data_IF_067808960279
#
_entry.id   IF_067808960279
#
_cell.length_a   1.000
_cell.length_b   1.000
_cell.length_c   1.000
_cell.angle_alpha   90.00
_cell.angle_beta   90.00
_cell.angle_gamma   90.00
#
_symmetry.space_group_name_H-M   'P 1'
#
loop_
_entity.id
_entity.type
_entity.pdbx_description
1 polymer ?
#
# COMPACT_ATOMS: atom_id res chain seq x y z
N UNK A 1 2.59 19.68 5.76
CA UNK A 1 0.77 19.19 6.66
C UNK A 1 -0.28 19.70 7.09
N UNK A 2 -0.26 21.23 7.69
CA UNK A 2 -0.92 21.62 8.79
C UNK A 2 -1.55 22.96 7.60
N UNK A 3 -1.09 23.27 6.68
CA UNK A 3 -1.94 23.99 5.20
C UNK A 3 -1.90 23.14 4.58
N UNK A 4 -1.88 21.73 4.37
CA UNK A 4 -2.46 21.09 3.25
C UNK A 4 -3.36 20.18 3.61
N UNK A 5 -4.49 19.69 2.85
CA UNK A 5 -5.71 19.00 3.07
C UNK A 5 -5.22 17.80 2.86
N UNK A 6 -5.05 17.51 1.23
CA UNK A 6 -4.88 16.19 1.07
C UNK A 6 -3.20 15.50 0.88
N UNK A 7 -2.95 14.04 1.54
CA UNK A 7 -1.28 13.76 1.29
C UNK A 7 -1.55 12.95 0.60
N UNK A 8 -0.40 13.01 -0.56
CA UNK A 8 -0.46 11.47 -1.48
C UNK A 8 0.78 11.04 -1.10
N UNK A 9 1.19 10.22 -1.17
CA UNK A 9 2.17 8.98 -0.96
C UNK A 9 2.59 8.48 -1.87
N UNK A 10 3.62 8.15 -2.31
CA UNK A 10 3.83 7.23 -3.64
C UNK A 10 4.89 6.25 -3.38
N UNK A 11 5.31 5.22 -3.99
CA UNK A 11 6.38 4.33 -3.75
C UNK A 11 6.11 3.00 -4.52
N UNK A 12 7.17 2.31 -4.52
CA UNK A 12 7.10 0.77 -4.73
C UNK A 12 6.61 -0.08 -4.17
N UNK A 13 5.79 -1.41 -4.54
CA UNK A 13 5.12 -2.04 -3.75
C UNK A 13 5.86 -2.54 -2.36
N UNK A 14 5.29 -2.87 -1.54
CA UNK A 14 6.54 -3.00 0.30
C UNK A 14 7.07 -1.52 0.44
N UNK A 15 7.18 -0.95 0.26
CA UNK A 15 8.07 0.12 0.64
C UNK A 15 7.45 0.68 1.98
N UNK A 16 6.46 0.64 2.40
CA UNK A 16 5.86 1.17 3.91
C UNK A 16 5.00 2.58 3.28
N UNK A 17 4.41 2.44 2.36
CA UNK A 17 3.45 3.99 1.77
C UNK A 17 1.87 3.80 2.97
N UNK A 18 1.41 2.11 3.25
CA UNK A 18 0.69 2.21 4.35
C UNK A 18 0.49 2.59 5.64
N UNK A 19 1.90 1.85 5.84
CA UNK A 19 2.47 2.61 7.51
C UNK A 19 2.68 4.11 7.85
N UNK A 20 3.35 4.39 6.65
CA UNK A 20 3.47 5.91 6.75
C UNK A 20 1.92 6.80 6.82
N UNK A 21 1.30 6.33 5.85
CA UNK A 21 -0.40 6.78 5.97
C UNK A 21 -1.21 6.77 7.10
N UNK A 22 -1.14 5.71 8.18
CA UNK A 22 -1.37 5.28 9.38
C UNK A 22 -0.53 6.31 10.21
N UNK A 23 0.73 6.28 10.35
CA UNK A 23 1.64 6.90 11.13
C UNK A 23 1.30 8.05 11.05
N UNK A 24 0.78 9.10 9.69
CA UNK A 24 0.59 10.19 9.56
C UNK A 24 -0.58 10.39 10.21
N UNK A 25 -1.12 9.61 9.62
CA UNK A 25 -3.00 9.67 10.58
C UNK A 25 -3.10 9.72 11.73
N UNK A 26 -1.95 9.13 12.38
CA UNK A 26 -2.14 9.08 14.33
C UNK A 26 -1.79 10.15 14.68
N UNK A 27 -0.58 10.84 13.79
CA UNK A 27 -0.33 12.16 14.18
C UNK A 27 -1.84 13.35 14.71
N UNK A 28 -2.53 12.91 13.70
CA UNK A 28 -4.12 13.95 13.89
C UNK A 28 -5.38 13.07 15.28
N UNK A 29 -4.71 11.95 15.62
CA UNK A 29 -5.63 11.37 16.02
C UNK A 29 -5.35 11.99 17.43
N UNK A 30 -4.14 12.31 17.56
CA UNK A 30 -3.92 12.90 18.85
C UNK A 30 -4.35 14.23 19.04
N UNK A 31 -4.80 14.87 17.85
CA UNK A 31 -5.51 16.45 17.60
C UNK A 31 -6.98 16.30 17.70
N UNK A 32 -7.58 14.99 18.48
CA UNK A 32 -8.95 14.42 17.95
C UNK A 32 -9.54 14.74 16.90
N UNK A 33 -8.91 14.33 15.97
CA UNK A 33 -9.47 13.09 14.56
C UNK A 33 -10.06 11.82 14.80
N UNK A 34 -11.19 11.66 13.95
CA UNK A 34 -11.20 9.97 13.86
C UNK A 34 -10.66 9.74 12.65
N UNK A 35 -9.63 8.54 12.58
CA UNK A 35 -9.37 8.30 11.32
C UNK A 35 -10.14 6.47 11.01
N UNK A 36 -10.34 7.17 9.59
CA UNK A 36 -11.54 6.55 8.59
C UNK A 36 -10.98 6.04 7.50
N UNK A 37 -10.40 4.80 7.67
CA UNK A 37 -10.18 4.06 6.06
C UNK A 37 -11.39 3.66 5.19
N UNK A 38 -10.95 4.14 4.06
CA UNK A 38 -11.88 4.19 3.06
C UNK A 38 -11.74 3.30 1.67
N UNK A 39 -12.71 2.80 1.36
CA UNK A 39 -11.82 1.92 0.02
C UNK A 39 -12.41 2.64 -1.36
N UNK A 40 -12.79 3.95 -1.53
CA UNK A 40 -12.98 4.57 -2.58
C UNK A 40 -13.89 5.96 -2.16
N UNK A 41 -13.55 6.84 -3.07
CA UNK A 41 -13.84 8.50 -2.77
C UNK A 41 -15.46 8.22 -2.58
N UNK A 42 -16.65 7.94 -2.91
CA UNK A 42 -17.46 7.61 -2.65
C UNK A 42 -17.94 6.92 -1.12
N UNK A 43 -17.43 6.56 -0.08
CA UNK A 43 -17.13 6.46 1.15
C UNK A 43 -16.96 7.76 1.84
N UNK A 44 -16.37 8.22 1.16
CA UNK A 44 -16.00 9.90 1.98
C UNK A 44 -17.32 10.97 2.03
N UNK A 45 -17.72 10.69 0.45
CA UNK A 45 -18.99 11.88 0.18
C UNK A 45 -20.59 11.14 0.81
N UNK A 46 -20.74 10.14 1.30
CA UNK A 46 -21.49 9.62 2.18
C UNK A 46 -21.47 9.45 3.23
N UNK A 47 -19.92 9.36 4.26
CA UNK A 47 -20.19 9.46 5.68
C UNK A 47 -20.48 11.17 5.83
N UNK A 48 -21.60 10.58 7.26
CA UNK A 48 -21.84 11.81 7.49
C UNK A 48 -21.51 12.84 8.63
N UNK A 49 -20.59 13.83 8.06
CA UNK A 49 -19.38 14.67 8.72
C UNK A 49 -19.68 15.92 9.42
N UNK A 50 -21.19 16.29 9.40
CA UNK A 50 -21.75 17.51 9.58
C UNK A 50 -20.91 18.37 10.53
N UNK A 51 -20.14 17.54 11.54
CA UNK A 51 -19.69 18.01 12.72
C UNK A 51 -18.11 17.44 13.40
N UNK A 52 -17.65 16.50 12.49
CA UNK A 52 -16.69 15.69 12.93
C UNK A 52 -15.22 16.10 12.10
N UNK A 53 -14.28 15.98 13.39
CA UNK A 53 -12.95 15.77 12.89
C UNK A 53 -12.99 14.68 12.01
N UNK A 54 -12.02 14.33 10.88
CA UNK A 54 -12.12 12.98 10.43
C UNK A 54 -10.34 13.09 9.17
N UNK A 55 -9.74 12.09 9.42
CA UNK A 55 -8.50 11.58 8.68
C UNK A 55 -9.06 10.72 7.63
N UNK A 56 -9.40 10.50 6.66
CA UNK A 56 -9.64 9.56 5.29
C UNK A 56 -8.71 8.81 5.07
N UNK A 57 -8.42 7.85 4.92
CA UNK A 57 -7.45 6.72 4.71
C UNK A 57 -7.63 6.52 3.38
N UNK A 58 -7.26 6.46 2.25
CA UNK A 58 -7.63 5.85 0.49
C UNK A 58 -6.58 4.99 0.68
N UNK A 59 -6.28 3.81 0.41
CA UNK A 59 -4.91 3.22 0.59
C UNK A 59 -4.71 2.43 -0.75
N UNK A 60 -3.72 2.46 -1.65
CA UNK A 60 -3.28 1.46 -3.07
C UNK A 60 -4.48 2.05 -3.79
N UNK A 61 -4.77 3.44 -3.76
CA UNK A 61 -6.50 4.21 -4.41
C UNK A 61 -6.50 3.63 -6.36
N UNK A 62 -5.72 3.29 -6.77
CA UNK A 62 -5.84 3.12 -8.32
C UNK A 62 -5.75 1.00 -8.66
N UNK A 63 -5.33 0.24 -7.40
CA UNK A 63 -5.02 -0.62 -6.87
C UNK A 63 -3.75 -1.17 -6.52
N UNK A 64 -3.91 -2.09 -5.42
CA UNK A 64 -2.59 -2.58 -4.68
C UNK A 64 -1.40 -3.58 -5.59
N UNK A 65 -2.04 -4.19 -6.67
CA UNK A 65 -1.00 -5.31 -7.32
C UNK A 65 -0.88 -4.84 -9.14
N UNK A 66 -2.26 -4.35 -9.48
CA UNK A 66 -2.16 -3.75 -10.73
C UNK A 66 -3.43 -2.72 -10.92
N UNK A 67 -3.26 -1.74 -11.95
CA UNK A 67 -4.34 -0.79 -12.44
C UNK A 67 -5.30 -1.47 -12.30
N UNK A 68 -6.44 -0.93 -11.62
CA UNK A 68 -7.79 -1.76 -11.29
C UNK A 68 -9.04 -0.15 -12.13
N UNK A 69 -9.08 -0.86 -13.44
CA UNK A 69 -10.00 0.38 -13.85
C UNK A 69 -11.69 0.68 -13.49
N UNK A 70 -12.11 -0.14 -12.42
CA UNK A 70 -13.38 0.32 -11.69
C UNK A 70 -12.83 1.73 -10.48
N UNK A 71 -11.77 1.10 -9.97
CA UNK A 71 -10.83 1.84 -8.74
C UNK A 71 -10.61 2.90 -9.59
N UNK A 72 -9.92 3.43 -10.57
CA UNK A 72 -9.65 4.51 -11.39
C UNK A 72 -10.72 5.63 -12.03
N UNK A 73 -12.42 4.80 -12.32
CA UNK A 73 -13.19 5.63 -12.51
C UNK A 73 -13.73 5.76 -11.59
N UNK A 74 -13.72 5.23 -10.34
CA UNK A 74 -14.29 5.92 -9.34
C UNK A 74 -13.60 6.95 -8.76
N UNK A 75 -12.37 6.86 -8.98
CA UNK A 75 -11.42 8.39 -8.48
C UNK A 75 -11.34 9.56 -9.40
N UNK A 76 -11.49 9.14 -10.80
CA UNK A 76 -11.81 10.61 -11.94
C UNK A 76 -12.98 11.35 -11.49
N UNK A 77 -14.24 10.02 -11.27
CA UNK A 77 -15.54 10.92 -10.61
C UNK A 77 -15.60 11.56 -9.88
N UNK A 78 -15.28 11.01 -8.87
CA UNK A 78 -15.96 11.04 -7.07
C UNK A 78 -14.48 12.19 -6.34
N UNK A 79 -13.05 12.06 -7.22
CA UNK A 79 -12.46 13.00 -5.93
C UNK A 79 -12.51 14.32 -6.50
N UNK A 80 -13.17 15.32 -7.64
CA UNK A 80 -13.78 16.36 -7.85
C UNK A 80 -14.89 16.64 -6.55
N UNK A 81 -15.75 15.88 -6.65
CA UNK A 81 -16.30 16.16 -5.34
C UNK A 81 -15.44 16.27 -3.68
N UNK A 82 -14.81 15.27 -3.81
CA UNK A 82 -14.36 14.77 -2.59
C UNK A 82 -13.33 16.36 -2.31
N UNK A 83 -12.68 16.81 -3.38
CA UNK A 83 -11.87 18.46 -3.04
C UNK A 83 -12.65 19.38 -2.55
N UNK A 84 -14.04 19.61 -2.98
CA UNK A 84 -14.93 20.17 -2.52
C UNK A 84 -15.27 20.37 -1.38
N UNK A 85 -15.23 19.20 -1.29
CA UNK A 85 -15.92 18.65 0.54
C UNK A 85 -14.43 19.12 1.07
N UNK A 86 -13.69 18.64 1.18
CA UNK A 86 -12.24 18.84 2.01
C UNK A 86 -11.90 20.50 2.06
N UNK A 87 -12.13 21.22 1.05
CA UNK A 87 -12.26 22.28 0.75
C UNK A 87 -12.73 23.32 1.90
N UNK A 88 -14.23 22.87 1.64
CA UNK A 88 -15.37 23.41 2.61
C UNK A 88 -14.86 22.99 4.01
N UNK A 89 -14.74 22.50 4.30
CA UNK A 89 -14.48 21.68 5.34
C UNK A 89 -12.76 21.53 6.32
N UNK A 90 -12.33 22.06 5.54
CA UNK A 90 -10.45 22.74 5.70
C UNK A 90 -9.45 22.12 7.20
N UNK A 91 -10.78 22.53 7.91
CA UNK A 91 -9.88 22.86 9.58
C UNK A 91 -10.43 20.90 10.34
N UNK A 92 -11.60 20.74 9.37
CA UNK A 92 -12.05 19.23 9.91
C UNK A 92 -11.53 18.02 9.44
N UNK A 93 -11.36 17.75 8.18
CA UNK A 93 -11.43 16.95 7.30
C UNK A 93 -9.85 16.96 6.44
N UNK A 94 -9.49 16.28 6.60
CA UNK A 94 -7.95 15.71 5.98
C UNK A 94 -7.88 14.30 5.04
N UNK A 95 -7.62 14.18 4.37
CA UNK A 95 -7.27 12.99 3.05
C UNK A 95 -6.00 12.60 3.19
N UNK A 96 -5.42 11.20 3.25
CA UNK A 96 -4.08 10.58 3.17
C UNK A 96 -4.35 9.25 1.93
N UNK A 97 -4.00 9.59 0.72
CA UNK A 97 -4.08 8.91 -0.30
C UNK A 97 -2.29 7.83 -0.29
N UNK A 98 -2.90 6.76 -0.41
CA UNK A 98 -1.25 6.08 -1.05
C UNK A 98 -1.51 5.62 -2.36
N UNK A 99 -0.50 5.34 -3.46
CA UNK A 99 -0.49 5.07 -4.95
C UNK A 99 0.67 4.56 -5.13
N UNK A 100 0.77 2.69 -6.06
CA UNK A 100 2.09 2.47 -6.72
C UNK A 100 2.31 4.04 -7.05
N UNK A 101 3.89 3.92 -7.33
CA UNK A 101 4.51 4.80 -8.33
C UNK A 101 4.43 4.88 -10.07
N UNK A 102 4.44 3.53 -10.07
CA UNK A 102 4.18 3.02 -11.53
C UNK A 102 3.24 3.69 -12.10
N UNK A 103 1.91 3.39 -11.40
CA UNK A 103 0.56 3.45 -11.35
C UNK A 103 0.06 5.12 -11.30
N UNK A 104 0.37 5.98 -10.58
CA UNK A 104 0.67 6.96 -9.99
C UNK A 104 0.66 7.76 -11.56
N UNK A 105 1.73 8.11 -12.31
CA UNK A 105 2.20 8.36 -13.56
C UNK A 105 1.59 8.36 -14.27
N UNK A 106 0.67 7.27 -14.50
CA UNK A 106 -0.37 6.84 -15.68
C UNK A 106 -2.12 7.52 -14.78
N UNK A 107 -1.88 7.70 -13.68
CA UNK A 107 -3.16 8.49 -13.14
C UNK A 107 -3.65 9.84 -13.12
N UNK A 108 -4.44 10.45 -13.27
CA UNK A 108 -5.21 11.97 -13.10
C UNK A 108 -4.91 12.32 -11.54
N UNK A 109 -4.18 11.38 -10.52
CA UNK A 109 -4.06 12.15 -9.15
C UNK A 109 -3.30 13.26 -9.10
N UNK A 110 -2.73 13.43 -9.58
CA UNK A 110 -2.16 15.02 -9.98
C UNK A 110 -2.72 16.41 -9.97
N UNK A 111 -3.84 16.25 -10.54
CA UNK A 111 -5.03 17.30 -10.76
C UNK A 111 -5.58 17.69 -9.78
N UNK A 112 -4.93 16.95 -8.34
CA UNK A 112 -5.64 17.46 -7.19
C UNK A 112 -4.91 19.12 -6.45
N UNK A 113 -5.51 19.85 -7.08
CA UNK A 113 -4.81 21.15 -6.79
C UNK A 113 -3.98 21.08 -5.19
N UNK A 114 -4.80 21.12 -4.44
CA UNK A 114 -4.30 20.97 -3.11
C UNK A 114 -3.40 20.25 -1.97
N UNK A 115 -2.91 18.67 -3.11
CA UNK A 115 -2.23 17.73 -2.53
C UNK A 115 -0.40 18.15 -2.40
N UNK A 116 -0.34 17.43 -0.93
CA UNK A 116 1.33 17.65 -0.96
C UNK A 116 1.80 16.06 -1.74
N UNK A 117 2.67 15.76 -2.27
CA UNK A 117 3.03 14.63 -2.84
C UNK A 117 4.03 14.28 -2.31
N UNK A 118 4.14 13.20 -1.36
CA UNK A 118 5.11 12.50 -0.83
C UNK A 118 5.60 11.20 -1.59
N UNK A 119 6.60 11.25 -2.73
CA UNK A 119 7.56 10.52 -3.03
C UNK A 119 8.86 9.22 -2.39
N UNK A 120 8.01 8.10 -2.17
CA UNK A 120 9.27 7.64 -0.92
C UNK A 120 10.34 6.96 -1.85
N UNK A 121 10.30 7.05 -3.00
CA UNK A 121 11.78 6.95 -4.12
C UNK A 121 12.25 7.86 -4.84
N UNK A 122 12.17 9.27 -4.34
CA UNK A 122 13.09 10.20 -4.41
C UNK A 122 13.83 10.16 -3.83
N UNK A 123 15.05 10.86 -4.19
CA UNK A 123 16.29 10.83 -3.37
C UNK A 123 16.45 11.59 -2.23
N UNK A 124 15.35 12.07 -1.85
CA UNK A 124 15.27 12.93 -0.41
C UNK A 124 14.55 12.24 0.56
N UNK A 125 13.80 10.90 -0.19
CA UNK A 125 12.51 9.94 1.06
C UNK A 125 13.29 8.50 0.72
N UNK A 126 14.29 8.64 0.30
CA UNK A 126 14.57 7.00 -0.09
C UNK A 126 15.53 6.48 1.03
N UNK A 127 15.05 5.46 1.97
CA UNK A 127 16.02 5.06 3.10
C UNK A 127 17.58 5.08 2.31
N UNK A 128 18.03 5.71 3.45
CA UNK A 128 19.72 5.34 3.81
C UNK A 128 20.31 4.29 4.05
N UNK A 129 21.29 4.13 3.91
CA UNK A 129 22.01 2.75 4.24
C UNK A 129 21.68 2.36 5.86
N UNK A 130 22.14 3.54 6.33
CA UNK A 130 21.83 3.64 8.08
C UNK A 130 20.56 3.15 8.61
N UNK A 131 19.65 3.51 7.93
CA UNK A 131 18.05 3.72 7.83
C UNK A 131 17.90 2.00 7.47
N UNK A 132 18.41 1.93 6.43
CA UNK A 132 18.19 0.06 6.39
C UNK A 132 18.48 -0.91 7.58
N UNK A 133 19.89 -0.31 7.89
CA UNK A 133 20.42 -1.16 8.93
C UNK A 133 19.99 -1.36 10.10
N UNK A 134 18.86 -0.27 10.61
CA UNK A 134 18.37 -0.02 11.90
C UNK A 134 17.23 -0.17 11.12
N UNK A 135 16.34 -0.32 10.48
CA UNK A 135 15.04 -1.07 9.89
C UNK A 135 15.24 -2.88 10.28
N UNK A 136 16.26 -3.23 9.58
CA UNK A 136 16.48 -4.37 9.83
C UNK A 136 16.72 -5.16 11.20
N UNK A 137 17.63 -3.81 12.06
CA UNK A 137 17.55 -4.60 13.17
C UNK A 137 16.95 -4.20 14.13
N UNK A 138 15.61 -3.75 13.96
CA UNK A 138 13.80 -3.38 14.73
C UNK A 138 13.23 -4.82 14.13
N UNK A 139 13.71 -5.31 12.99
CA UNK A 139 13.00 -6.74 12.89
C UNK A 139 13.59 -7.80 12.79
N UNK A 140 14.79 -7.75 13.52
CA UNK A 140 15.47 -9.07 13.75
C UNK A 140 15.40 -9.24 15.15
N UNK A 141 14.93 -10.58 15.53
CA UNK A 141 15.34 -10.59 16.27
C UNK A 141 17.06 -11.38 16.64
N UNK A 142 17.70 -11.55 18.02
CA UNK A 142 19.07 -11.58 17.76
C UNK A 142 19.76 -13.33 17.13
N UNK A 143 18.54 -14.21 16.47
CA UNK A 143 18.89 -15.38 15.69
C UNK A 143 18.96 -14.84 14.61
N UNK A 144 18.45 -13.65 13.85
CA UNK A 144 18.52 -13.23 12.38
C UNK A 144 19.21 -12.77 11.60
N UNK A 145 20.17 -11.57 12.19
CA UNK A 145 21.68 -11.26 11.87
C UNK A 145 22.40 -12.03 12.01
N UNK A 146 22.91 -13.44 11.63
CA UNK A 146 23.75 -14.01 11.90
C UNK A 146 25.33 -13.85 10.57
N UNK A 147 24.53 -13.09 9.64
CA UNK A 147 25.41 -12.27 8.60
C UNK A 147 24.76 -10.45 8.49
N UNK A 148 26.21 -10.15 8.56
CA UNK A 148 26.04 -8.75 8.01
C UNK A 148 25.70 -8.59 6.27
N UNK A 149 24.28 -8.40 6.45
CA UNK A 149 24.25 -7.92 4.69
C UNK A 149 25.05 -6.93 4.37
N UNK A 150 25.38 -7.09 3.16
CA UNK A 150 26.32 -5.93 2.06
C UNK A 150 25.15 -5.07 1.93
N UNK A 151 25.81 -3.53 1.97
CA UNK A 151 25.13 -2.26 1.72
C UNK A 151 24.67 -2.63 -0.03
N UNK A 152 25.20 -3.34 -1.29
CA UNK A 152 24.43 -3.50 -2.02
C UNK A 152 23.41 -3.97 -2.21
N UNK A 153 22.76 -5.05 -1.33
CA UNK A 153 21.73 -5.59 -1.23
C UNK A 153 21.14 -5.24 -0.27
N UNK A 154 21.53 -4.20 0.70
CA UNK A 154 20.47 -3.30 1.13
C UNK A 154 19.90 -2.05 0.06
N UNK A 155 21.01 -1.91 -0.62
CA UNK A 155 20.87 -0.28 -1.77
C UNK A 155 19.65 -0.83 -3.11
N UNK A 156 19.70 -2.54 -3.43
CA UNK A 156 19.27 -2.82 -4.36
C UNK A 156 17.81 -3.25 -4.06
N UNK A 157 17.09 -2.92 -2.87
CA UNK A 157 15.74 -3.58 -2.85
C UNK A 157 14.55 -2.62 -1.80
N UNK A 158 14.13 -1.91 -2.61
CA UNK A 158 13.23 -0.78 -2.35
C UNK A 158 11.92 -1.55 -1.26
N UNK A 159 11.96 -2.55 -1.69
CA UNK A 159 10.93 -3.23 -0.88
C UNK A 159 11.06 -3.72 0.42
N UNK A 160 12.28 -3.58 1.23
CA UNK A 160 12.93 -4.21 2.14
C UNK A 160 12.18 -3.99 3.74
N UNK A 161 11.34 -2.36 3.91
CA UNK A 161 10.30 -3.02 4.22
C UNK A 161 9.11 -3.94 4.79
N UNK A 162 9.06 -4.58 3.86
CA UNK A 162 7.83 -5.50 3.65
C UNK A 162 8.71 -6.89 3.96
N UNK A 163 9.98 -6.53 3.58
CA UNK A 163 11.29 -8.14 3.23
C UNK A 163 11.11 -8.36 5.13
N UNK A 164 11.52 -7.45 5.12
CA UNK A 164 11.73 -7.44 6.99
C UNK A 164 10.30 -7.44 7.95
N UNK A 165 9.22 -7.07 7.37
CA UNK A 165 7.96 -7.65 8.06
C UNK A 165 7.37 -9.04 8.24
N UNK A 166 7.89 -9.41 6.68
CA UNK A 166 7.93 -10.78 6.73
C UNK A 166 8.44 -11.57 6.91
N UNK A 167 9.95 -11.43 7.23
CA UNK A 167 10.84 -12.57 7.90
C UNK A 167 10.62 -12.19 9.65
N UNK A 168 10.14 -11.50 9.87
CA UNK A 168 9.96 -11.40 11.13
C UNK A 168 8.63 -12.25 11.63
N UNK A 169 7.55 -11.91 10.74
CA UNK A 169 6.23 -12.55 11.02
C UNK A 169 6.81 -14.34 11.15
N UNK A 170 7.78 -14.56 9.89
CA UNK A 170 7.30 -15.92 9.56
C UNK A 170 8.85 -17.01 10.05
N UNK A 171 9.38 -16.26 10.96
CA UNK A 171 10.55 -16.41 11.11
C UNK A 171 11.58 -16.87 10.43
N UNK A 172 11.57 -16.09 9.25
CA UNK A 172 12.84 -16.69 8.15
C UNK A 172 14.20 -15.74 8.87
N UNK A 173 15.13 -16.32 8.28
CA UNK A 173 16.47 -15.82 7.86
C UNK A 173 16.52 -14.69 6.91
N UNK A 174 16.64 -13.54 7.05
CA UNK A 174 16.46 -12.22 6.03
C UNK A 174 17.14 -12.76 4.68
N UNK A 175 18.68 -13.12 5.01
CA UNK A 175 19.66 -13.31 4.31
C UNK A 175 19.16 -14.50 3.09
N UNK A 176 19.01 -15.07 3.89
CA UNK A 176 18.25 -16.38 2.96
C UNK A 176 17.09 -16.06 2.13
N UNK A 177 16.39 -15.02 2.57
CA UNK A 177 15.32 -14.35 1.38
C UNK A 177 15.81 -13.38 0.47
N UNK A 178 16.94 -12.89 0.55
CA UNK A 178 17.89 -12.30 -0.41
C UNK A 178 18.56 -13.59 -1.56
N UNK A 179 18.90 -14.44 -0.49
CA UNK A 179 19.92 -15.29 -1.36
C UNK A 179 18.63 -16.35 -2.71
N UNK A 180 17.81 -16.66 -1.55
CA UNK A 180 16.69 -17.60 -2.20
C UNK A 180 15.41 -17.67 -2.05
N UNK A 181 14.89 -16.07 -2.42
CA UNK A 181 13.56 -15.60 -2.23
C UNK A 181 12.62 -16.63 -2.68
N UNK A 182 12.80 -17.71 -4.03
CA UNK A 182 11.97 -18.41 -4.46
C UNK A 182 11.42 -19.38 -3.54
N UNK A 183 12.93 -20.09 -2.76
CA UNK A 183 12.26 -20.84 -1.64
C UNK A 183 11.45 -20.62 -0.69
N UNK A 184 11.45 -19.51 -0.33
CA UNK A 184 11.02 -18.48 1.10
C UNK A 184 9.44 -18.44 0.55
N UNK A 185 9.22 -18.04 -0.41
CA UNK A 185 7.76 -17.98 -1.63
C UNK A 185 7.11 -19.13 -1.66
N UNK A 186 7.38 -19.99 -1.84
CA UNK A 186 7.19 -21.49 -2.32
C UNK A 186 6.85 -22.06 -1.05
N UNK A 187 7.77 -22.10 0.05
CA UNK A 187 7.23 -22.90 1.57
C UNK A 187 5.78 -21.81 1.90
N UNK A 188 5.97 -20.52 1.81
CA UNK A 188 4.65 -19.94 2.28
C UNK A 188 3.15 -19.99 1.51
N UNK A 189 3.71 -20.25 0.01
CA UNK A 189 2.54 -20.73 -0.83
C UNK A 189 1.87 -22.01 -0.44
N UNK A 190 3.02 -23.19 -0.01
CA UNK A 190 2.66 -24.12 0.22
C UNK A 190 1.54 -24.41 1.54
N UNK A 191 2.07 -24.06 2.52
CA UNK A 191 1.28 -23.24 3.82
C UNK A 191 0.20 -22.92 3.89
N UNK A 192 -0.07 -21.99 2.59
CA UNK A 192 -1.37 -21.45 2.23
C UNK A 192 -1.96 -21.98 1.49
N UNK A 193 -1.73 -22.85 0.77
CA UNK A 193 -2.73 -23.95 -0.37
C UNK A 193 -3.47 -24.67 0.69
N UNK A 194 -2.27 -25.08 1.73
CA UNK A 194 -2.94 -26.56 2.41
C UNK A 194 -3.54 -25.56 3.56
N UNK A 195 -3.83 -24.61 3.92
CA UNK A 195 -4.78 -24.25 4.63
C UNK A 195 -5.78 -23.58 3.76
N UNK A 196 -5.80 -23.84 2.52
CA UNK A 196 -7.46 -22.71 1.25
C UNK A 196 -6.79 -23.61 0.25
N UNK A 197 -7.67 -24.81 0.18
CA UNK A 197 -7.29 -25.14 -1.43
C UNK A 197 -8.10 -24.17 -2.40
N UNK A 198 -8.73 -23.63 -2.07
CA UNK A 198 -9.66 -22.74 -2.80
C UNK A 198 -8.15 -21.35 -3.44
N UNK A 199 -7.59 -21.38 -3.10
CA UNK A 199 -6.16 -20.14 -2.93
C UNK A 199 -5.60 -20.76 -4.00
N UNK A 200 -4.99 -22.53 -4.16
CA UNK A 200 -4.27 -23.31 -5.09
C UNK A 200 -5.51 -22.86 -6.45
N UNK A 201 -6.39 -23.26 -6.36
CA UNK A 201 -7.39 -23.34 -7.58
C UNK A 201 -7.09 -21.65 -8.59
N UNK A 202 -7.13 -20.96 -7.86
CA UNK A 202 -6.96 -19.34 -7.97
C UNK A 202 -5.52 -19.23 -8.51
N UNK A 203 -4.84 -19.69 -8.04
CA UNK A 203 -3.20 -19.66 -8.64
C UNK A 203 -3.12 -20.74 -9.98
N UNK A 204 -3.24 -21.40 -9.60
CA UNK A 204 -3.13 -22.54 -10.65
C UNK A 204 -3.78 -21.95 -12.11
N UNK A 205 -4.80 -21.61 -11.77
CA UNK A 205 -6.02 -20.63 -13.06
C UNK A 205 -5.11 -19.50 -13.73
N UNK A 206 -4.63 -18.39 -12.40
CA UNK A 206 -3.54 -17.35 -12.84
C UNK A 206 -2.14 -18.13 -14.00
N UNK A 207 -1.87 -18.82 -13.39
CA UNK A 207 -0.49 -19.32 -14.20
C UNK A 207 -1.27 -20.27 -15.43
N UNK A 208 -2.00 -20.98 -15.61
CA UNK A 208 -2.01 -21.75 -16.91
C UNK A 208 -3.36 -20.80 -17.66
N UNK A 209 -3.57 -19.83 -17.56
CA UNK A 209 -4.41 -18.85 -18.17
C UNK A 209 -3.57 -17.89 -18.44
N UNK A 210 -1.97 -17.94 -18.08
CA UNK A 210 -1.57 -16.74 -18.67
C UNK A 210 -1.73 -15.27 -18.13
N UNK A 211 -2.32 -15.02 -16.99
CA UNK A 211 -2.93 -13.93 -16.69
C UNK A 211 -3.76 -13.46 -17.14
N UNK A 212 -4.30 -14.32 -18.42
CA UNK A 212 -5.60 -13.69 -19.23
C UNK A 212 -6.92 -13.91 -18.45
N UNK A 213 -7.01 -14.60 -17.30
CA UNK A 213 -8.63 -14.92 -16.98
C UNK A 213 -8.40 -14.22 -15.82
N UNK A 214 -9.58 -13.04 -15.51
CA UNK A 214 -9.69 -12.08 -14.63
C UNK A 214 -11.07 -12.47 -14.08
N UNK A 215 -11.21 -11.74 -12.17
CA UNK A 215 -12.68 -12.03 -11.71
C UNK A 215 -13.92 -12.01 -12.79
N UNK A 216 -13.96 -11.18 -13.49
CA UNK A 216 -14.83 -11.14 -14.36
C UNK A 216 -15.22 -12.26 -15.60
N UNK A 217 -14.08 -12.77 -15.53
CA UNK A 217 -14.32 -13.72 -16.29
C UNK A 217 -14.55 -15.33 -15.90
N UNK A 218 -14.45 -15.05 -14.63
CA UNK A 218 -14.78 -16.31 -13.54
C UNK A 218 -16.23 -16.01 -13.53
N UNK A 219 -16.53 -14.69 -12.55
CA UNK A 219 -18.15 -14.36 -12.80
C UNK A 219 -19.17 -14.67 -13.53
N UNK A 220 -18.63 -14.47 -14.76
CA UNK A 220 -19.58 -14.71 -16.11
C UNK A 220 -19.65 -16.15 -16.58
N UNK A 221 -18.91 -16.90 -16.22
CA UNK A 221 -19.45 -18.24 -16.25
C UNK A 221 -20.02 -19.28 -15.06
N UNK A 222 -20.26 -18.66 -14.08
CA UNK A 222 -21.09 -18.88 -12.90
C UNK A 222 -22.25 -19.34 -13.23
N UNK A 223 -22.49 -17.41 -13.62
CA UNK A 223 -24.13 -17.32 -13.98
C UNK A 223 -24.52 -18.08 -15.16
N UNK A 224 -23.82 -18.64 -15.95
CA UNK A 224 -24.19 -19.39 -17.73
C UNK A 224 -24.58 -20.23 -17.28
N UNK A 225 -24.30 -21.49 -15.86
CA UNK A 225 -24.81 -22.51 -15.57
C UNK A 225 -25.55 -22.62 -14.58
#
# INVERSE_FOLDING_TARGET
MEKEQCLIITGCQGSGKSSLAYFAALTYEKKNFTILPVSNPYDILTSNLSESKAVFILDDVVGKHALNAKKMYSLEFGMSEVEKILFRNRQNLKLIITCCSNIFESSNLLSITSAFHLNLHSNELTLSSDERKELLRMYSNESILKSELSDEILLSHDNLPFVCSFCSNYSCDITNYFDNPQEIILKDLKEKIQKNEKLFVSLALLVVCNDKINENSLKNRITAT
#
